data_IF_124636713550
#
_entry.id   IF_124636713550
#
_cell.length_a   1.000
_cell.length_b   1.000
_cell.length_c   1.000
_cell.angle_alpha   90.00
_cell.angle_beta   90.00
_cell.angle_gamma   90.00
#
_symmetry.space_group_name_H-M   'P 1'
#
loop_
_entity.id
_entity.type
_entity.pdbx_description
1 polymer ?
#
# COMPACT_ATOMS: atom_id res chain seq x y z
N UNK A 1 -22.51 10.43 -2.99
CA UNK A 1 -21.87 10.99 -1.40
C UNK A 1 -20.50 10.39 -1.44
N UNK A 2 -19.56 11.23 -1.76
CA UNK A 2 -17.92 10.69 -1.59
C UNK A 2 -17.71 10.57 0.16
N UNK A 3 -17.40 9.06 0.06
CA UNK A 3 -16.67 8.42 1.08
C UNK A 3 -15.17 9.43 1.40
N UNK A 4 -14.99 9.94 2.59
CA UNK A 4 -13.91 10.41 2.54
C UNK A 4 -13.01 9.41 2.84
N UNK A 5 -11.72 9.49 2.79
CA UNK A 5 -10.51 8.81 2.72
C UNK A 5 -10.55 8.55 4.59
N UNK A 6 -10.53 7.60 4.71
CA UNK A 6 -10.35 7.78 6.41
C UNK A 6 -8.78 7.32 6.77
N UNK A 7 -8.26 8.58 7.31
CA UNK A 7 -6.78 8.52 8.23
C UNK A 7 -6.70 7.63 8.75
N UNK A 8 -6.07 6.05 8.49
CA UNK A 8 -5.50 5.22 9.04
C UNK A 8 -4.17 6.33 10.10
N UNK A 9 -3.78 5.43 11.32
CA UNK A 9 -2.63 5.53 12.06
C UNK A 9 -1.41 5.22 11.11
N UNK A 10 -0.92 4.45 9.90
CA UNK A 10 0.03 4.58 8.86
C UNK A 10 0.13 5.59 8.24
N UNK A 11 1.45 5.44 7.63
CA UNK A 11 2.42 6.21 6.74
C UNK A 11 2.81 5.85 5.42
N UNK A 12 2.46 5.02 5.45
CA UNK A 12 2.72 4.16 4.14
C UNK A 12 1.67 3.83 3.30
N UNK A 13 1.42 4.11 2.04
CA UNK A 13 0.49 3.70 1.00
C UNK A 13 0.32 3.00 -0.23
N UNK A 14 -0.32 2.14 -0.41
CA UNK A 14 -0.09 1.43 -1.58
C UNK A 14 -1.24 2.00 -2.43
N UNK A 15 -0.93 3.27 -3.84
CA UNK A 15 -1.62 4.07 -4.60
C UNK A 15 -1.54 2.83 -5.87
N UNK A 16 -2.94 3.01 -6.56
CA UNK A 16 -2.98 2.35 -7.85
C UNK A 16 -3.71 3.41 -8.83
N UNK A 17 -3.42 3.64 -9.97
CA UNK A 17 -3.90 4.66 -11.25
C UNK A 17 -4.25 3.60 -11.95
N UNK A 18 -5.35 3.77 -13.08
CA UNK A 18 -5.49 2.99 -14.51
C UNK A 18 -6.16 3.95 -15.59
N UNK A 19 -5.11 3.54 -16.74
CA UNK A 19 -6.21 4.35 -17.29
C UNK A 19 -8.10 3.70 -17.68
N UNK A 20 -8.96 4.75 -18.58
CA UNK A 20 -9.61 4.76 -18.74
C UNK A 20 -10.28 3.44 -19.84
N UNK A 21 -11.17 2.92 -18.98
CA UNK A 21 -11.48 1.47 -19.91
C UNK A 21 -10.54 0.28 -20.01
N UNK A 22 -9.65 0.16 -19.20
CA UNK A 22 -8.54 -0.18 -19.29
C UNK A 22 -7.38 0.04 -20.62
N UNK A 23 -7.32 1.45 -20.86
CA UNK A 23 -6.21 1.96 -22.10
C UNK A 23 -5.01 1.39 -21.88
N UNK A 24 -4.10 1.09 -22.21
CA UNK A 24 -2.90 0.85 -22.14
C UNK A 24 -2.21 2.31 -22.65
N UNK A 25 -2.48 3.55 -21.24
CA UNK A 25 -1.99 4.87 -21.61
C UNK A 25 -0.25 4.90 -21.42
N UNK A 26 0.49 3.51 -21.26
CA UNK A 26 1.72 3.58 -20.61
C UNK A 26 2.29 2.75 -21.58
N UNK A 27 1.80 2.80 -22.62
CA UNK A 27 2.13 1.33 -23.75
C UNK A 27 3.99 1.43 -24.16
N UNK A 28 4.07 2.76 -24.72
CA UNK A 28 5.00 3.58 -25.06
C UNK A 28 6.22 3.78 -24.00
N UNK A 29 7.35 3.34 -24.37
CA UNK A 29 8.61 3.33 -23.42
C UNK A 29 8.63 5.64 -22.75
N UNK A 30 8.81 6.43 -23.78
CA UNK A 30 8.35 7.52 -23.92
C UNK A 30 7.14 7.70 -22.56
N UNK A 31 6.26 7.73 -22.71
CA UNK A 31 5.21 7.66 -22.56
C UNK A 31 4.88 6.82 -20.64
N UNK A 32 6.08 6.20 -20.29
CA UNK A 32 6.69 5.47 -19.04
C UNK A 32 7.55 5.98 -18.18
N UNK A 33 8.45 6.74 -18.70
CA UNK A 33 9.07 7.16 -19.20
C UNK A 33 9.05 8.98 -18.41
N UNK A 34 8.29 9.93 -18.81
CA UNK A 34 7.64 10.41 -18.57
C UNK A 34 6.57 10.82 -17.42
N UNK A 35 5.87 9.88 -17.75
CA UNK A 35 5.30 9.36 -15.89
C UNK A 35 6.20 9.27 -15.19
N UNK A 36 7.18 8.16 -14.87
CA UNK A 36 8.03 8.44 -13.51
C UNK A 36 8.60 9.95 -13.27
N UNK A 37 9.34 10.28 -14.52
CA UNK A 37 9.84 11.59 -14.33
C UNK A 37 8.84 12.89 -13.59
N UNK A 38 7.59 12.61 -14.15
CA UNK A 38 6.87 13.46 -13.39
C UNK A 38 6.42 12.97 -11.95
N UNK A 39 5.81 11.73 -11.69
CA UNK A 39 6.04 10.97 -10.62
C UNK A 39 7.00 12.15 -9.42
N UNK A 40 7.83 11.48 -9.55
CA UNK A 40 9.53 11.97 -9.19
C UNK A 40 9.35 13.37 -8.94
N UNK A 41 8.99 14.81 -9.74
CA UNK A 41 8.52 16.02 -9.79
C UNK A 41 7.90 16.26 -8.72
N UNK A 42 6.36 15.04 -8.72
CA UNK A 42 5.68 15.71 -7.76
C UNK A 42 5.57 15.35 -6.58
N UNK A 43 6.33 14.26 -6.09
CA UNK A 43 6.66 13.62 -4.88
C UNK A 43 7.69 14.57 -4.09
N UNK A 44 8.79 15.15 -4.65
CA UNK A 44 9.58 15.95 -4.30
C UNK A 44 9.00 17.13 -3.99
N UNK A 45 8.03 18.29 -4.80
CA UNK A 45 7.26 18.90 -4.60
C UNK A 45 6.50 18.83 -3.60
N UNK A 46 6.00 17.89 -3.23
CA UNK A 46 4.83 17.71 -1.77
C UNK A 46 5.00 16.88 -0.49
N UNK A 47 6.92 16.60 -0.94
CA UNK A 47 7.36 16.46 0.03
C UNK A 47 7.47 14.53 0.61
N UNK A 48 6.61 14.04 -0.32
CA UNK A 48 6.16 12.48 -0.35
C UNK A 48 7.05 11.74 -0.73
N UNK A 49 8.01 10.44 -0.26
CA UNK A 49 8.94 10.00 -0.58
C UNK A 49 8.11 8.43 -0.89
N UNK A 50 8.67 8.17 -2.29
CA UNK A 50 8.02 6.91 -3.10
C UNK A 50 9.20 6.02 -2.37
N UNK A 51 8.56 4.46 -2.46
CA UNK A 51 9.29 3.65 -1.35
C UNK A 51 9.23 2.58 -2.50
N UNK A 52 8.42 2.18 -3.62
CA UNK A 52 8.22 1.28 -4.54
C UNK A 52 7.39 1.75 -5.60
N UNK A 53 7.92 1.23 -6.85
CA UNK A 53 6.99 1.86 -7.75
C UNK A 53 7.07 0.81 -9.12
N UNK A 54 5.96 0.22 -10.05
CA UNK A 54 6.23 -0.10 -11.50
C UNK A 54 4.97 0.59 -12.24
N UNK A 55 5.07 1.01 -13.64
CA UNK A 55 4.36 1.45 -14.39
C UNK A 55 4.24 0.59 -15.31
N UNK A 56 3.01 -0.05 -14.99
CA UNK A 56 2.27 -1.05 -16.15
C UNK A 56 1.98 -0.78 -17.88
N UNK A 57 1.89 -1.30 -18.54
CA UNK A 57 0.86 -0.57 -20.07
C UNK A 57 -0.10 0.06 -19.21
N UNK A 58 -0.97 -0.19 -19.18
CA UNK A 58 -2.89 0.50 -18.28
C UNK A 58 -2.66 0.72 -17.09
N UNK A 59 -1.92 0.24 -16.10
CA UNK A 59 -1.85 0.67 -14.55
C UNK A 59 -0.33 1.20 -14.08
N UNK A 60 -0.40 1.79 -12.91
CA UNK A 60 0.76 2.13 -12.23
C UNK A 60 0.68 1.68 -10.56
N UNK A 61 1.74 0.96 -9.82
CA UNK A 61 1.60 0.87 -8.52
C UNK A 61 2.46 1.98 -8.32
N UNK A 62 2.28 2.33 -7.33
CA UNK A 62 2.71 3.29 -6.56
C UNK A 62 2.99 2.80 -4.48
N UNK A 63 3.94 2.61 -4.04
CA UNK A 63 4.04 2.64 -3.15
C UNK A 63 5.08 3.98 -2.16
N UNK A 64 4.32 4.61 -1.28
CA UNK A 64 4.45 5.97 -0.76
C UNK A 64 4.69 6.18 0.42
N UNK A 65 5.75 6.27 1.21
CA UNK A 65 5.59 7.39 2.57
C UNK A 65 5.29 8.43 2.57
N UNK A 66 4.18 9.09 3.37
CA UNK A 66 3.63 10.30 3.59
C UNK A 66 3.69 10.64 5.13
N UNK A 67 3.84 11.91 5.48
CA UNK A 67 3.57 12.45 6.68
C UNK A 67 1.29 12.95 7.00
N UNK A 68 1.21 13.75 5.74
CA UNK A 68 -0.01 13.87 6.15
C UNK A 68 -0.95 13.31 4.63
N UNK A 69 -1.99 12.93 4.22
CA UNK A 69 -3.12 12.73 3.34
C UNK A 69 -2.92 13.92 2.55
N UNK A 70 -2.71 14.82 2.75
CA UNK A 70 -3.16 16.12 1.77
C UNK A 70 -1.65 16.02 0.81
N UNK A 71 -0.62 15.67 1.54
CA UNK A 71 0.87 15.53 0.79
C UNK A 71 0.59 14.82 -0.44
N UNK A 72 0.10 13.30 -0.56
CA UNK A 72 -0.10 12.47 -1.39
C UNK A 72 -1.46 13.07 -2.28
N UNK A 73 -2.48 13.69 -1.51
CA UNK A 73 -3.51 14.36 -2.29
C UNK A 73 -2.83 15.14 -3.50
N UNK A 74 -2.48 16.30 -2.71
CA UNK A 74 -1.55 16.94 -4.30
C UNK A 74 -0.47 16.20 -4.86
N UNK A 75 -0.01 15.49 -4.70
CA UNK A 75 1.00 15.25 -5.19
C UNK A 75 0.40 14.41 -6.63
N UNK A 76 -0.19 13.35 -5.92
CA UNK A 76 -1.52 12.61 -7.18
C UNK A 76 -2.15 13.48 -8.39
N UNK A 77 -2.42 14.90 -7.94
CA UNK A 77 -2.73 15.58 -8.48
C UNK A 77 -2.37 15.93 -9.04
N UNK A 78 -1.54 16.51 -9.33
CA UNK A 78 -0.08 17.06 -9.90
C UNK A 78 0.19 16.18 -10.91
N UNK A 79 0.34 14.94 -10.63
CA UNK A 79 0.87 13.92 -11.58
C UNK A 79 0.07 13.68 -12.73
N UNK A 80 -1.21 13.28 -11.93
CA UNK A 80 -2.74 12.99 -12.94
C UNK A 80 -2.51 13.93 -14.11
N UNK A 81 -2.86 15.38 -13.39
CA UNK A 81 -2.98 16.36 -14.43
C UNK A 81 -2.28 16.65 -15.43
N UNK A 82 -0.82 17.01 -15.20
CA UNK A 82 0.39 17.13 -15.81
C UNK A 82 0.99 15.74 -16.66
N UNK A 83 0.66 14.32 -16.16
CA UNK A 83 0.40 13.11 -18.00
C UNK A 83 -0.64 13.58 -18.69
N UNK A 84 -1.96 13.31 -17.87
CA UNK A 84 -3.00 13.56 -19.00
C UNK A 84 -2.57 14.68 -20.31
N UNK A 85 -2.73 16.04 -19.46
CA UNK A 85 -1.94 16.90 -20.85
C UNK A 85 -1.24 16.38 -21.34
N UNK A 86 -0.17 15.75 -20.93
CA UNK A 86 1.06 15.60 -21.79
C UNK A 86 0.62 13.98 -22.85
N UNK A 87 -0.50 13.29 -22.38
CA UNK A 87 -0.95 11.91 -23.12
C UNK A 87 -1.66 12.90 -23.98
N UNK A 88 -2.93 13.39 -23.93
CA UNK A 88 -4.15 14.04 -24.55
C UNK A 88 -3.21 14.63 -25.82
N UNK A 89 -2.05 15.46 -25.93
CA UNK A 89 -1.57 16.18 -26.14
C UNK A 89 -0.46 15.38 -27.20
N UNK A 90 0.34 14.86 -27.04
CA UNK A 90 0.83 13.08 -27.69
C UNK A 90 0.10 12.25 -28.24
N UNK A 91 -1.36 11.83 -27.95
CA UNK A 91 -2.22 11.17 -28.87
C UNK A 91 -3.28 12.25 -29.61
N UNK A 92 -2.91 13.37 -29.66
CA UNK A 92 -4.24 14.77 -30.71
C UNK A 92 -5.20 14.44 -30.29
N UNK A 93 -6.00 13.99 -28.93
CA UNK A 93 -6.86 13.50 -28.18
C UNK A 93 -7.43 14.53 -27.03
N UNK A 94 -8.41 14.72 -26.42
CA UNK A 94 -9.28 15.08 -25.61
C UNK A 94 -9.53 14.16 -24.62
N UNK A 95 -10.20 14.98 -23.32
CA UNK A 95 -11.14 14.11 -22.46
C UNK A 95 -10.36 13.10 -21.38
N UNK A 96 -10.76 12.26 -20.63
CA UNK A 96 -10.14 11.38 -19.63
C UNK A 96 -9.33 10.70 -19.70
N UNK A 97 -7.94 10.58 -19.12
CA UNK A 97 -7.33 9.57 -19.55
C UNK A 97 -7.44 8.58 -18.36
N UNK A 98 -7.66 9.20 -17.22
CA UNK A 98 -7.44 7.63 -15.97
C UNK A 98 -9.25 7.62 -15.97
N UNK A 99 -9.30 6.13 -15.69
CA UNK A 99 -10.55 5.67 -15.41
C UNK A 99 -11.44 6.62 -14.31
N UNK A 100 -10.57 6.54 -12.73
CA UNK A 100 -10.91 7.75 -11.92
C UNK A 100 -9.89 8.01 -10.88
N UNK A 101 -10.00 8.83 -9.87
CA UNK A 101 -9.27 9.18 -8.97
C UNK A 101 -8.75 8.11 -8.71
N UNK A 102 -7.30 7.79 -7.89
CA UNK A 102 -6.20 6.77 -7.96
C UNK A 102 -6.74 6.15 -6.87
N UNK A 103 -6.94 4.94 -6.85
CA UNK A 103 -7.14 4.16 -5.26
C UNK A 103 -5.72 4.26 -4.47
N UNK A 104 -6.26 4.16 -3.29
CA UNK A 104 -5.34 3.95 -2.41
C UNK A 104 -5.62 3.04 -1.20
N UNK A 105 -4.58 1.91 -0.58
CA UNK A 105 -4.96 1.53 0.46
C UNK A 105 -3.87 1.69 1.20
N UNK A 106 -3.94 1.10 2.17
CA UNK A 106 -3.55 1.36 4.19
C UNK A 106 -2.36 0.11 4.00
N UNK A 107 -1.02 0.65 4.62
CA UNK A 107 0.04 -0.15 4.86
C UNK A 107 0.21 -0.71 6.46
N UNK A 108 -0.68 -1.24 7.00
CA UNK A 108 -0.41 -1.29 8.36
C UNK A 108 0.74 -2.16 9.19
N UNK A 109 1.40 -2.80 8.89
CA UNK A 109 2.35 -3.79 9.41
C UNK A 109 3.79 -3.45 8.06
N UNK A 110 4.74 -4.21 9.30
CA UNK A 110 6.10 -3.97 8.57
C UNK A 110 6.13 -5.46 7.32
N UNK A 111 5.32 -6.41 7.97
CA UNK A 111 4.87 -7.90 6.93
C UNK A 111 4.06 -7.65 5.77
N UNK A 112 2.98 -6.51 5.68
CA UNK A 112 2.56 -6.13 4.57
C UNK A 112 3.33 -5.18 3.99
N UNK A 113 4.12 -4.17 4.56
CA UNK A 113 5.00 -3.41 3.54
C UNK A 113 6.08 -4.26 2.82
N UNK A 114 6.48 -5.26 3.35
CA UNK A 114 7.62 -5.94 2.63
C UNK A 114 6.92 -6.86 1.44
N UNK A 115 5.77 -7.05 1.65
CA UNK A 115 4.78 -7.91 0.62
C UNK A 115 4.03 -6.87 -0.54
N UNK A 116 4.11 -5.63 -0.06
CA UNK A 116 3.22 -5.18 -1.21
C UNK A 116 4.64 -4.08 -2.18
N UNK A 117 6.17 -4.64 -1.43
CA UNK A 117 7.41 -4.63 -2.44
C UNK A 117 7.16 -5.21 -3.48
N UNK A 118 7.64 -6.86 -2.87
CA UNK A 118 7.75 -7.67 -3.83
C UNK A 118 6.59 -8.10 -4.40
N UNK A 119 5.35 -7.61 -4.29
CA UNK A 119 4.06 -7.74 -5.34
C UNK A 119 4.41 -6.58 -6.15
N UNK A 120 4.66 -4.97 -6.18
CA UNK A 120 4.74 -4.25 -6.68
C UNK A 120 6.26 -4.62 -7.99
N UNK A 121 7.04 -5.24 -7.47
CA UNK A 121 8.22 -5.50 -8.33
C UNK A 121 7.61 -6.62 -9.20
N UNK A 122 7.16 -7.87 -8.75
CA UNK A 122 6.65 -9.08 -9.57
C UNK A 122 5.56 -8.54 -10.71
N UNK A 123 4.67 -7.66 -10.66
CA UNK A 123 3.90 -7.22 -11.12
C UNK A 123 4.24 -7.60 -12.92
N UNK A 124 5.68 -6.94 -13.10
CA UNK A 124 5.56 -7.86 -14.82
C UNK A 124 5.99 -8.67 -15.07
N UNK A 125 6.37 -9.72 -14.27
CA UNK A 125 6.65 -10.93 -13.78
C UNK A 125 5.70 -11.91 -13.74
N UNK A 126 4.99 -11.28 -13.32
CA UNK A 126 3.31 -12.26 -12.61
C UNK A 126 2.84 -11.69 -14.24
N UNK A 127 2.59 -10.69 -15.12
CA UNK A 127 2.33 -9.96 -16.32
C UNK A 127 2.87 -11.17 -17.40
N UNK A 128 3.68 -11.74 -17.31
CA UNK A 128 4.50 -12.54 -18.44
C UNK A 128 5.71 -11.34 -19.50
N UNK A 129 5.82 -10.46 -18.72
CA UNK A 129 6.36 -9.47 -19.54
C UNK A 129 7.62 -9.58 -19.26
N UNK A 130 8.26 -10.22 -18.36
CA UNK A 130 9.19 -10.54 -18.64
C UNK A 130 10.11 -11.43 -17.38
N UNK A 131 11.12 -12.61 -17.51
CA UNK A 131 11.28 -13.68 -16.46
C UNK A 131 11.92 -13.31 -15.24
N UNK A 132 12.04 -12.27 -14.95
CA UNK A 132 13.24 -11.78 -13.43
C UNK A 132 12.86 -10.24 -13.63
N UNK A 133 12.29 -9.62 -12.25
CA UNK A 133 12.02 -8.59 -12.03
C UNK A 133 13.15 -7.48 -12.56
N UNK A 134 14.27 -7.57 -12.62
CA UNK A 134 15.51 -6.66 -12.98
C UNK A 134 15.33 -6.74 -14.70
N UNK A 135 14.54 -7.21 -15.38
CA UNK A 135 14.63 -7.25 -16.69
C UNK A 135 13.58 -6.10 -17.05
N UNK A 136 12.65 -5.79 -15.97
CA UNK A 136 11.86 -5.02 -16.28
C UNK A 136 12.37 -3.33 -15.83
N UNK A 137 12.37 -2.24 -16.89
CA UNK A 137 13.29 -1.10 -16.89
C UNK A 137 12.14 -0.13 -15.84
N UNK A 138 11.04 -0.27 -16.19
CA UNK A 138 9.80 0.91 -15.12
C UNK A 138 9.13 0.05 -14.04
N UNK A 139 10.28 0.01 -13.46
CA UNK A 139 10.34 -0.51 -11.86
C UNK A 139 11.36 0.16 -10.95
N UNK A 140 10.92 0.41 -9.68
CA UNK A 140 12.14 0.23 -8.76
C UNK A 140 13.12 -0.64 -8.79
N UNK A 141 12.72 -1.97 -9.11
CA UNK A 141 13.60 -3.00 -8.84
C UNK A 141 15.13 -2.54 -8.61
N UNK A 142 15.50 -2.14 -10.06
CA UNK A 142 17.08 -2.04 -10.18
C UNK A 142 17.32 -0.75 -8.64
N UNK A 143 16.64 0.19 -8.55
CA UNK A 143 17.17 1.22 -7.16
C UNK A 143 17.45 0.36 -6.05
N UNK A 144 16.90 -0.26 -5.64
CA UNK A 144 16.96 -1.41 -4.75
C UNK A 144 18.21 -1.82 -4.61
N UNK A 145 18.57 -2.97 -6.08
CA UNK A 145 19.63 -3.53 -6.48
C UNK A 145 20.53 -2.77 -6.42
N UNK A 146 20.77 -1.62 -7.19
CA UNK A 146 21.98 -0.82 -7.07
C UNK A 146 22.05 0.75 -6.16
N UNK A 147 21.65 0.19 -4.42
CA UNK A 147 21.59 0.71 -3.71
C UNK A 147 20.86 2.44 -3.26
N UNK A 148 20.21 2.85 -4.75
CA UNK A 148 19.68 4.25 -5.37
C UNK A 148 18.65 4.79 -3.93
N UNK A 149 18.02 3.89 -3.61
CA UNK A 149 16.89 3.99 -2.39
C UNK A 149 17.47 3.93 -1.33
N UNK A 150 17.75 5.18 -0.43
CA UNK A 150 18.42 5.18 0.45
C UNK A 150 18.40 4.14 1.47
N UNK A 151 19.85 3.22 1.81
CA UNK A 151 20.27 2.13 2.73
C UNK A 151 19.49 2.02 3.78
N UNK A 152 19.50 3.33 4.27
CA UNK A 152 18.80 3.45 5.67
C UNK A 152 17.63 2.95 6.16
N UNK A 153 16.47 3.25 4.88
CA UNK A 153 15.42 3.33 4.73
C UNK A 153 14.68 1.71 4.44
N UNK A 154 15.53 1.29 3.64
CA UNK A 154 16.07 -0.41 3.04
C UNK A 154 16.36 -1.34 4.28
N UNK A 155 17.22 -1.02 5.42
CA UNK A 155 17.84 -1.98 6.17
C UNK A 155 16.57 -1.67 7.60
N UNK A 156 15.94 -0.29 7.44
CA UNK A 156 14.98 -0.37 8.41
C UNK A 156 13.91 -1.15 8.09
N UNK A 157 13.88 -1.54 6.53
CA UNK A 157 12.38 -2.32 6.61
C UNK A 157 12.79 -4.00 6.33
N UNK A 158 14.13 -4.34 5.53
CA UNK A 158 14.56 -5.43 4.92
C UNK A 158 15.21 -6.14 6.32
N UNK A 159 16.24 -5.64 7.02
CA UNK A 159 17.43 -5.95 7.91
C UNK A 159 18.82 -5.71 6.78
N UNK A 160 19.92 -6.50 7.13
CA UNK A 160 21.00 -6.07 6.56
C UNK A 160 21.17 -6.50 5.17
N UNK A 161 22.08 -5.67 4.32
CA UNK A 161 22.08 -5.72 3.00
C UNK A 161 22.06 -7.22 2.39
N UNK A 162 22.70 -7.87 2.85
CA UNK A 162 22.60 -9.63 2.14
C UNK A 162 21.24 -10.34 2.38
N UNK A 163 20.21 -10.10 3.59
CA UNK A 163 19.16 -10.53 4.06
C UNK A 163 18.18 -9.88 2.71
N UNK A 164 18.34 -8.40 2.49
CA UNK A 164 17.42 -7.66 2.16
C UNK A 164 17.16 -8.29 0.43
N UNK A 165 18.04 -9.04 -0.36
CA UNK A 165 18.45 -8.94 -1.41
C UNK A 165 17.65 -10.46 -1.67
N UNK A 166 18.05 -11.48 -0.57
CA UNK A 166 17.41 -12.38 -0.37
C UNK A 166 15.70 -12.59 -0.63
N UNK A 167 15.44 -11.29 0.36
CA UNK A 167 14.04 -11.01 1.10
C UNK A 167 13.23 -10.25 -0.05
N UNK A 168 13.95 -9.63 -0.76
CA UNK A 168 13.51 -9.13 -2.17
C UNK A 168 12.86 -10.29 -2.75
N UNK A 169 13.68 -11.14 -2.93
CA UNK A 169 13.13 -12.36 -4.01
C UNK A 169 12.36 -13.38 -3.51
N UNK A 170 12.03 -13.20 -2.47
CA UNK A 170 10.93 -14.24 -1.79
C UNK A 170 9.76 -14.35 -2.64
N UNK A 171 8.58 -15.11 -2.71
CA UNK A 171 7.76 -14.72 -3.25
C UNK A 171 6.57 -14.30 -2.51
N UNK A 172 5.59 -13.54 -2.60
CA UNK A 172 4.57 -12.61 -2.04
C UNK A 172 3.77 -14.16 -1.43
N UNK A 173 3.23 -13.71 -0.06
CA UNK A 173 2.62 -14.74 0.51
C UNK A 173 1.29 -14.29 0.01
N UNK A 174 0.72 -15.35 0.00
CA UNK A 174 -0.56 -15.71 -0.86
C UNK A 174 -1.85 -15.16 -0.01
N UNK A 175 -1.66 -14.74 1.26
CA UNK A 175 -3.06 -13.92 1.95
C UNK A 175 -3.10 -12.80 2.02
N UNK A 176 -2.03 -12.28 0.94
CA UNK A 176 -1.93 -10.63 0.88
C UNK A 176 -2.70 -10.42 -0.75
N UNK A 177 -4.12 -10.15 -0.45
CA UNK A 177 -4.62 -9.55 -1.64
C UNK A 177 -4.88 -7.49 -1.79
N UNK A 178 -3.88 -7.18 -2.90
CA UNK A 178 -3.15 -5.65 -3.32
C UNK A 178 -4.20 -5.51 -4.15
N UNK A 179 -4.19 -4.32 -4.20
CA UNK A 179 -5.51 -3.10 -5.22
C UNK A 179 -4.38 -3.46 -6.43
N UNK A 180 -5.46 -3.90 -7.40
CA UNK A 180 -5.28 -4.44 -8.81
C UNK A 180 -6.09 -3.93 -9.76
N UNK A 181 -5.94 -4.54 -10.61
CA UNK A 181 -6.40 -3.85 -12.19
C UNK A 181 -8.30 -4.90 -12.26
N UNK A 182 -8.19 -5.94 -11.64
CA UNK A 182 -8.74 -6.86 -11.88
C UNK A 182 -9.60 -7.01 -10.33
N UNK A 183 -9.14 -6.37 -9.14
CA UNK A 183 -9.96 -6.25 -8.01
C UNK A 183 -10.58 -4.74 -8.07
N UNK A 184 -12.24 -4.88 -8.09
CA UNK A 184 -12.92 -3.62 -7.92
C UNK A 184 -13.31 -3.64 -7.19
N UNK A 185 -13.17 -4.42 -5.77
CA UNK A 185 -12.90 -3.98 -4.27
C UNK A 185 -11.98 -3.36 -3.97
N UNK A 186 -12.10 -2.14 -4.21
CA UNK A 186 -10.69 -1.50 -4.28
C UNK A 186 -11.53 -0.49 -2.81
N UNK A 187 -11.89 -0.69 -1.47
CA UNK A 187 -12.40 -0.14 -0.03
C UNK A 187 -12.55 -1.20 0.78
N UNK A 188 -12.15 -2.49 0.76
CA UNK A 188 -12.48 -3.32 1.76
C UNK A 188 -11.38 -4.39 2.01
N UNK A 189 -10.31 -3.99 2.51
CA UNK A 189 -9.21 -4.44 3.19
C UNK A 189 -9.55 -4.81 4.53
N UNK A 190 -10.54 -5.60 4.39
CA UNK A 190 -10.71 -6.50 6.10
C UNK A 190 -9.24 -7.13 6.19
N UNK A 191 -8.84 -6.83 6.42
CA UNK A 191 -7.75 -7.92 7.20
C UNK A 191 -8.58 -8.77 7.80
N UNK A 192 -8.40 -9.49 7.95
CA UNK A 192 -9.47 -10.79 8.48
C UNK A 192 -9.23 -10.43 10.28
N UNK A 193 -10.28 -10.00 11.05
CA UNK A 193 -10.24 -9.58 12.14
C UNK A 193 -9.52 -10.26 12.93
N UNK A 194 -9.63 -11.66 12.28
CA UNK A 194 -8.97 -13.13 13.08
C UNK A 194 -7.76 -13.25 13.20
N UNK A 195 -7.25 -12.67 11.79
CA UNK A 195 -5.65 -12.61 11.54
C UNK A 195 -5.03 -11.51 12.74
N UNK A 196 -5.83 -10.08 12.72
CA UNK A 196 -5.51 -9.13 13.53
C UNK A 196 -5.31 -9.66 14.97
N UNK A 197 -6.26 -10.34 15.51
CA UNK A 197 -5.80 -11.12 16.68
C UNK A 197 -4.24 -12.31 16.58
N UNK A 198 -4.50 -13.09 15.72
CA UNK A 198 -3.51 -14.15 15.73
C UNK A 198 -2.17 -13.10 15.82
N UNK A 199 -1.88 -12.27 14.91
CA UNK A 199 -0.63 -11.65 14.74
C UNK A 199 -0.09 -10.76 16.09
N UNK A 200 -1.47 -9.89 16.80
CA UNK A 200 -1.04 -9.49 18.10
C UNK A 200 -0.68 -10.56 19.29
N UNK A 201 -1.35 -12.00 18.97
CA UNK A 201 -0.67 -12.54 20.30
C UNK A 201 0.94 -13.58 19.87
N UNK A 202 1.01 -13.58 18.57
CA UNK A 202 2.12 -13.93 18.14
C UNK A 202 3.25 -13.05 18.45
N UNK A 203 3.07 -11.42 18.20
CA UNK A 203 3.37 -9.97 17.87
C UNK A 203 4.48 -10.03 19.90
N UNK A 204 3.00 -9.96 20.66
CA UNK A 204 3.62 -10.42 22.18
C UNK A 204 3.52 -11.67 22.69
N UNK A 205 4.09 -12.88 22.52
CA UNK A 205 3.97 -14.08 22.24
C UNK A 205 2.89 -14.23 23.23
N UNK A 206 1.64 -14.65 23.31
CA UNK A 206 0.44 -14.26 24.55
C UNK A 206 0.22 -15.46 23.93
N UNK A 207 -0.11 -16.60 24.58
CA UNK A 207 -1.10 -17.68 24.86
C UNK A 207 -2.66 -17.24 25.22
N UNK A 208 -4.13 -17.66 24.16
CA UNK A 208 -5.17 -17.00 23.95
C UNK A 208 -5.68 -17.04 25.69
N UNK A 209 -5.25 -18.23 26.24
CA UNK A 209 -6.36 -18.68 27.01
C UNK A 209 -5.62 -17.65 28.29
N UNK A 210 -4.44 -17.43 28.33
CA UNK A 210 -3.36 -16.32 29.40
C UNK A 210 -3.62 -14.92 29.28
N UNK A 211 -4.22 -14.27 28.17
CA UNK A 211 -4.12 -13.06 27.83
C UNK A 211 -5.05 -12.39 29.24
N UNK A 212 -3.25 -11.29 29.32
CA UNK A 212 -4.70 -10.49 30.88
C UNK A 212 -5.39 -9.25 30.57
N UNK A 213 -6.11 -8.39 31.22
CA UNK A 213 -6.96 -7.59 31.45
C UNK A 213 -6.35 -6.36 30.46
N UNK A 214 -4.73 -5.97 30.67
CA UNK A 214 -4.38 -5.07 30.31
C UNK A 214 -3.93 -5.50 28.56
N UNK A 215 -3.38 -6.11 28.29
CA UNK A 215 -3.20 -6.85 26.69
C UNK A 215 -4.73 -6.94 26.27
N UNK A 216 -5.98 -7.48 26.53
CA UNK A 216 -7.24 -7.60 25.99
C UNK A 216 -7.22 -5.87 25.96
N UNK A 217 -6.92 -4.68 26.65
CA UNK A 217 -7.24 -3.69 26.15
C UNK A 217 -6.27 -3.23 25.39
N UNK A 218 -5.21 -3.50 25.02
CA UNK A 218 -4.62 -3.03 23.77
C UNK A 218 -4.92 -3.80 22.92
N UNK A 219 -5.50 -4.95 22.85
CA UNK A 219 -5.91 -5.72 21.42
C UNK A 219 -7.57 -4.71 21.03
N UNK A 220 -8.31 -4.52 22.28
CA UNK A 220 -9.52 -4.02 21.94
C UNK A 220 -9.25 -2.31 21.15
N UNK A 221 -8.38 -1.83 21.83
CA UNK A 221 -7.78 -0.54 21.42
C UNK A 221 -7.32 -0.34 19.82
N UNK A 222 -6.31 -1.58 19.46
CA UNK A 222 -5.94 -1.71 18.17
C UNK A 222 -7.09 -2.16 16.98
N UNK A 223 -8.05 -2.72 17.32
CA UNK A 223 -8.92 -3.61 16.96
C UNK A 223 -9.83 -2.20 16.35
N UNK A 224 -10.52 -0.76 17.41
CA UNK A 224 -10.94 -0.31 17.26
C UNK A 224 -10.44 1.22 16.59
N UNK A 225 -9.26 1.48 17.41
CA UNK A 225 -8.85 2.53 16.53
C UNK A 225 -7.60 2.50 15.23
N UNK A 226 -7.26 1.45 14.81
CA UNK A 226 -6.27 1.12 13.83
C UNK A 226 -6.95 0.25 13.05
N UNK A 227 -7.94 -0.50 13.19
CA UNK A 227 -8.87 -1.65 12.06
C UNK A 227 -9.98 -1.19 11.88
N UNK A 228 -10.22 0.44 12.85
CA UNK A 228 -11.51 1.16 12.81
C UNK A 228 -13.09 0.02 12.78
N UNK A 229 -13.15 -1.49 13.44
CA UNK A 229 -14.13 -2.01 13.79
C UNK A 229 -14.89 -1.79 14.77
N UNK A 230 -16.24 -2.00 14.27
CA UNK A 230 -17.30 -1.25 15.07
C UNK A 230 -17.20 -2.47 16.61
N UNK A 231 -17.86 -1.71 17.45
CA UNK A 231 -18.01 -2.28 18.80
C UNK A 231 -18.67 -3.77 18.91
N UNK A 232 -19.57 -3.86 17.89
CA UNK A 232 -20.53 -4.93 17.96
C UNK A 232 -19.63 -6.08 17.12
N UNK A 233 -18.77 -5.79 15.88
CA UNK A 233 -17.86 -6.61 15.86
C UNK A 233 -16.36 -7.13 16.70
N UNK A 234 -15.77 -6.11 16.99
CA UNK A 234 -15.09 -6.67 18.21
C UNK A 234 -15.61 -7.43 19.19
N UNK A 235 -17.24 -7.44 19.74
CA UNK A 235 -17.74 -8.31 21.05
C UNK A 235 -17.78 -9.45 20.34
N UNK A 236 -17.94 -9.71 18.90
CA UNK A 236 -18.28 -11.11 18.36
C UNK A 236 -17.08 -12.30 18.07
N UNK A 237 -15.84 -10.87 17.77
CA UNK A 237 -14.92 -11.53 17.62
C UNK A 237 -13.68 -12.59 18.85
N UNK A 238 -14.03 -11.00 19.99
CA UNK A 238 -13.50 -11.60 21.15
C UNK A 238 -14.37 -12.00 21.74
N UNK A 239 -15.27 -12.95 21.85
CA UNK A 239 -16.23 -13.34 22.44
C UNK A 239 -16.79 -12.67 23.76
N UNK A 240 -16.91 -11.41 23.75
CA UNK A 240 -16.70 -10.64 24.67
C UNK A 240 -18.42 -9.52 24.50
N UNK A 241 -19.07 -9.71 25.79
CA UNK A 241 -20.52 -8.65 25.78
C UNK A 241 -19.78 -7.05 25.89
N UNK A 242 -20.80 -6.33 25.45
CA UNK A 242 -20.59 -4.63 25.36
C UNK A 242 -20.12 -4.64 26.97
N UNK A 243 -20.85 -4.67 27.69
CA UNK A 243 -20.44 -4.26 29.08
C UNK A 243 -19.03 -4.84 29.89
N UNK A 244 -18.72 -6.06 29.70
CA UNK A 244 -17.12 -6.31 29.78
C UNK A 244 -16.33 -5.09 28.71
N UNK A 245 -16.40 -5.13 27.46
CA UNK A 245 -15.33 -4.38 27.06
C UNK A 245 -15.83 -2.76 27.50
N UNK A 246 -16.79 -1.92 28.06
CA UNK A 246 -16.69 -1.21 28.52
C UNK A 246 -15.96 -1.04 29.64
N UNK A 247 -16.37 -1.84 30.51
CA UNK A 247 -15.31 -1.96 32.45
C UNK A 247 -13.81 -2.01 31.78
N UNK A 248 -13.55 -2.80 30.70
CA UNK A 248 -12.02 -2.77 30.83
C UNK A 248 -11.70 -1.75 29.96
N UNK A 249 -11.80 -0.65 29.21
CA UNK A 249 -11.56 0.51 28.15
C UNK A 249 -11.55 1.76 29.47
N UNK A 250 -12.67 1.86 30.56
CA UNK A 250 -12.84 2.68 31.91
C UNK A 250 -11.62 2.03 33.27
N UNK A 251 -11.21 0.95 33.26
CA UNK A 251 -10.51 0.76 34.47
C UNK A 251 -9.19 0.61 33.82
N UNK A 252 -8.98 0.42 32.65
CA UNK A 252 -7.81 0.35 32.31
C UNK A 252 -6.84 0.99 30.73
N UNK A 253 -7.77 1.57 30.55
CA UNK A 253 -7.86 2.91 29.60
C UNK A 253 -7.11 4.00 29.76
#
# INVERSE_FOLDING_TARGET
>A
MRLSRKCYNSKFFHVMIQGIRKEKIFKENYLKSTFVHYMDDAAEKNKVRIIAYCVMDNHAHILVYIKEMEELSKMMHSLNTRYAMKYNKYKERCGFVFRNRYRCENILNITYLKNCIRYIHNNPVKAGICKEQGEYYYSSYRDYISGKIGMKLINKIFGDAIEYIFELNKPVESEHTFIDVDNELGNNYKISPQKVIKDFYLENNIVPECITKSQQVKLIKLLKEKYGLKQVEICKLLNMNRKRIYRLLEKHG
#
